data_IF_137400767581
#
_entry.id   IF_137400767581
#
_cell.length_a   1.000
_cell.length_b   1.000
_cell.length_c   1.000
_cell.angle_alpha   90.00
_cell.angle_beta   90.00
_cell.angle_gamma   90.00
#
_symmetry.space_group_name_H-M   'P 1'
#
loop_
_entity.id
_entity.type
_entity.pdbx_description
1 polymer ?
2 non-polymer ?
3 non-polymer ?
4 water ?
#
# COMPACT_ATOMS: atom_id res chain seq x y z
N UNK A 1 2.96 12.14 9.48
CA UNK A 1 3.52 10.93 10.11
C UNK A 1 4.63 10.34 9.26
N UNK A 2 5.41 9.46 9.87
CA UNK A 2 6.52 8.83 9.19
C UNK A 2 6.41 7.31 9.19
N UNK A 3 6.57 6.71 8.02
CA UNK A 3 6.53 5.27 7.88
C UNK A 3 7.94 4.85 7.52
N UNK A 4 8.56 4.02 8.37
CA UNK A 4 9.92 3.57 8.12
C UNK A 4 10.05 2.06 8.22
N UNK A 5 10.61 1.46 7.17
CA UNK A 5 10.79 0.02 7.17
C UNK A 5 11.63 -0.46 6.00
N UNK A 6 11.72 -1.77 5.84
CA UNK A 6 12.51 -2.34 4.75
C UNK A 6 11.69 -2.37 3.46
N UNK A 7 12.34 -2.02 2.36
CA UNK A 7 11.70 -2.00 1.06
C UNK A 7 11.79 -3.35 0.35
N UNK A 8 10.68 -3.79 -0.23
CA UNK A 8 10.66 -5.04 -0.99
C UNK A 8 10.34 -4.57 -2.40
N UNK A 9 11.35 -4.61 -3.26
CA UNK A 9 11.21 -4.12 -4.62
C UNK A 9 10.76 -5.10 -5.70
N UNK A 10 9.82 -4.64 -6.51
CA UNK A 10 9.26 -5.41 -7.61
C UNK A 10 9.31 -4.54 -8.87
N UNK A 11 9.09 -5.15 -10.03
CA UNK A 11 9.14 -4.41 -11.29
C UNK A 11 7.85 -3.76 -11.76
N UNK A 12 7.69 -3.69 -13.07
CA UNK A 12 6.51 -3.09 -13.69
C UNK A 12 5.36 -4.07 -13.83
N UNK A 13 4.17 -3.51 -13.96
CA UNK A 13 2.94 -4.27 -14.16
C UNK A 13 2.67 -5.41 -13.19
N UNK A 14 2.89 -5.18 -11.90
CA UNK A 14 2.60 -6.20 -10.90
C UNK A 14 1.08 -6.21 -10.73
N UNK A 15 0.41 -7.17 -11.35
CA UNK A 15 -1.05 -7.24 -11.30
C UNK A 15 -1.63 -7.92 -10.07
N UNK A 16 -2.95 -7.79 -9.92
CA UNK A 16 -3.66 -8.37 -8.79
C UNK A 16 -3.43 -9.87 -8.60
N UNK A 17 -3.26 -10.61 -9.70
CA UNK A 17 -3.02 -12.05 -9.59
C UNK A 17 -1.65 -12.35 -9.01
N UNK A 18 -0.69 -11.47 -9.28
CA UNK A 18 0.65 -11.63 -8.76
C UNK A 18 0.59 -11.29 -7.27
N UNK A 19 -0.21 -10.28 -6.95
CA UNK A 19 -0.38 -9.82 -5.57
C UNK A 19 -1.10 -10.86 -4.71
N UNK A 20 -2.17 -11.43 -5.25
CA UNK A 20 -2.95 -12.44 -4.54
C UNK A 20 -3.63 -13.35 -5.57
N UNK A 21 -2.95 -14.44 -5.95
CA UNK A 21 -3.46 -15.41 -6.93
C UNK A 21 -4.94 -15.75 -6.76
N UNK A 22 -5.65 -15.79 -7.89
CA UNK A 22 -7.07 -16.09 -7.89
C UNK A 22 -7.55 -17.25 -7.02
N UNK A 23 -6.84 -18.39 -7.01
CA UNK A 23 -7.27 -19.53 -6.19
C UNK A 23 -7.46 -19.25 -4.70
N UNK A 24 -6.68 -18.33 -4.15
CA UNK A 24 -6.79 -18.01 -2.73
C UNK A 24 -8.00 -17.14 -2.41
N UNK A 25 -8.61 -16.57 -3.44
CA UNK A 25 -9.77 -15.71 -3.26
C UNK A 25 -10.95 -16.40 -2.59
N UNK A 26 -10.82 -17.70 -2.35
CA UNK A 26 -11.89 -18.46 -1.72
C UNK A 26 -11.70 -18.53 -0.21
N UNK A 27 -11.54 -17.37 0.42
CA UNK A 27 -11.35 -17.30 1.86
C UNK A 27 -11.89 -15.99 2.43
N UNK A 28 -12.23 -16.02 3.71
CA UNK A 28 -12.77 -14.84 4.39
C UNK A 28 -11.67 -14.13 5.16
N UNK A 29 -10.95 -14.89 5.98
CA UNK A 29 -9.88 -14.34 6.79
C UNK A 29 -8.90 -13.49 5.98
N UNK A 30 -8.75 -12.21 6.35
CA UNK A 30 -7.84 -11.31 5.64
C UNK A 30 -6.39 -11.75 5.86
N UNK A 31 -6.12 -12.29 7.04
CA UNK A 31 -4.79 -12.78 7.37
C UNK A 31 -4.47 -13.98 6.48
N UNK A 32 -5.52 -14.71 6.09
CA UNK A 32 -5.36 -15.87 5.23
C UNK A 32 -4.90 -15.35 3.87
N UNK A 33 -5.47 -14.22 3.46
CA UNK A 33 -5.12 -13.60 2.20
C UNK A 33 -3.70 -13.05 2.30
N UNK A 34 -3.40 -12.42 3.42
CA UNK A 34 -2.09 -11.84 3.65
C UNK A 34 -0.97 -12.87 3.58
N UNK A 35 -1.25 -14.10 4.03
CA UNK A 35 -0.25 -15.15 4.01
C UNK A 35 0.21 -15.51 2.59
N UNK A 36 -0.49 -15.02 1.58
CA UNK A 36 -0.10 -15.30 0.21
C UNK A 36 0.12 -14.03 -0.60
N UNK A 37 0.42 -12.94 0.10
CA UNK A 37 0.67 -11.66 -0.54
C UNK A 37 1.89 -11.75 -1.44
N UNK A 38 1.75 -11.28 -2.67
CA UNK A 38 2.84 -11.29 -3.66
C UNK A 38 3.29 -12.70 -4.05
N UNK A 39 2.55 -13.72 -3.62
CA UNK A 39 2.91 -15.10 -3.92
C UNK A 39 2.94 -15.37 -5.42
N UNK A 40 2.28 -14.50 -6.19
CA UNK A 40 2.24 -14.65 -7.63
C UNK A 40 3.58 -14.46 -8.31
N UNK A 41 4.47 -13.68 -7.71
CA UNK A 41 5.78 -13.45 -8.30
C UNK A 41 6.93 -13.77 -7.35
N UNK A 42 6.66 -13.76 -6.05
CA UNK A 42 7.69 -14.08 -5.07
C UNK A 42 7.12 -14.92 -3.93
N UNK A 43 7.29 -16.24 -4.05
CA UNK A 43 6.78 -17.17 -3.05
C UNK A 43 7.44 -17.01 -1.68
N UNK A 44 8.51 -16.23 -1.62
CA UNK A 44 9.21 -16.03 -0.37
C UNK A 44 8.78 -14.76 0.38
N UNK A 45 8.02 -13.89 -0.29
CA UNK A 45 7.57 -12.64 0.32
C UNK A 45 6.86 -12.80 1.67
N UNK A 46 5.82 -13.64 1.74
CA UNK A 46 5.09 -13.83 3.00
C UNK A 46 6.00 -14.18 4.19
N UNK A 47 7.10 -14.87 3.91
CA UNK A 47 8.04 -15.28 4.95
C UNK A 47 9.13 -14.25 5.25
N UNK A 48 9.30 -13.28 4.35
CA UNK A 48 10.32 -12.24 4.52
C UNK A 48 9.77 -10.93 5.09
N UNK A 49 8.55 -10.58 4.68
CA UNK A 49 7.92 -9.34 5.10
C UNK A 49 7.70 -9.22 6.61
N UNK A 50 7.86 -8.00 7.12
CA UNK A 50 7.66 -7.72 8.54
C UNK A 50 6.73 -6.53 8.68
N UNK A 51 5.92 -6.53 9.73
CA UNK A 51 5.01 -5.42 9.98
C UNK A 51 5.83 -4.14 9.93
N UNK A 52 5.35 -3.15 9.18
CA UNK A 52 6.07 -1.90 9.07
C UNK A 52 6.86 -1.77 7.79
N UNK A 53 7.01 -2.87 7.06
CA UNK A 53 7.75 -2.84 5.81
C UNK A 53 6.96 -2.13 4.71
N UNK A 54 7.61 -1.94 3.57
CA UNK A 54 7.01 -1.24 2.46
C UNK A 54 7.25 -1.95 1.13
N UNK A 55 6.22 -2.03 0.30
CA UNK A 55 6.35 -2.65 -1.00
C UNK A 55 6.71 -1.51 -1.95
N UNK A 56 7.70 -1.74 -2.78
CA UNK A 56 8.15 -0.74 -3.74
C UNK A 56 8.05 -1.38 -5.13
N UNK A 57 7.41 -0.69 -6.07
CA UNK A 57 7.26 -1.25 -7.41
C UNK A 57 7.42 -0.24 -8.54
N UNK A 58 7.37 -0.76 -9.76
CA UNK A 58 7.51 0.08 -10.93
C UNK A 58 6.20 0.68 -11.40
N UNK A 59 5.98 0.64 -12.71
CA UNK A 59 4.77 1.20 -13.29
C UNK A 59 3.56 0.30 -13.16
N UNK A 60 2.39 0.94 -13.13
CA UNK A 60 1.12 0.24 -13.11
C UNK A 60 0.93 -0.85 -12.04
N UNK A 61 1.31 -0.56 -10.81
CA UNK A 61 1.16 -1.52 -9.72
C UNK A 61 -0.33 -1.76 -9.44
N UNK A 62 -0.69 -3.02 -9.19
CA UNK A 62 -2.07 -3.35 -8.90
C UNK A 62 -2.91 -3.52 -10.15
N UNK A 63 -2.24 -3.60 -11.30
CA UNK A 63 -2.91 -3.76 -12.58
C UNK A 63 -3.91 -4.90 -12.62
N UNK A 64 -4.95 -4.71 -13.43
CA UNK A 64 -5.95 -5.74 -13.60
C UNK A 64 -7.24 -5.59 -12.82
N UNK A 65 -7.77 -6.75 -12.47
CA UNK A 65 -9.01 -6.92 -11.73
C UNK A 65 -9.33 -6.05 -10.52
N UNK A 66 -10.63 -5.85 -10.33
CA UNK A 66 -11.17 -5.09 -9.22
C UNK A 66 -11.24 -5.95 -7.96
N UNK A 67 -10.07 -6.31 -7.43
CA UNK A 67 -9.99 -7.16 -6.25
C UNK A 67 -9.65 -6.46 -4.95
N UNK A 68 -10.65 -6.33 -4.08
CA UNK A 68 -10.43 -5.71 -2.78
C UNK A 68 -9.47 -6.59 -1.98
N UNK A 69 -9.38 -7.86 -2.35
CA UNK A 69 -8.51 -8.80 -1.67
C UNK A 69 -7.03 -8.47 -1.84
N UNK A 70 -6.67 -7.88 -2.97
CA UNK A 70 -5.29 -7.53 -3.23
C UNK A 70 -4.78 -6.51 -2.20
N UNK A 71 -5.57 -5.47 -1.95
CA UNK A 71 -5.17 -4.44 -1.00
C UNK A 71 -5.27 -4.96 0.42
N UNK A 72 -6.20 -5.88 0.66
CA UNK A 72 -6.37 -6.46 1.98
C UNK A 72 -5.19 -7.40 2.29
N UNK A 73 -4.67 -8.06 1.26
CA UNK A 73 -3.54 -8.97 1.40
C UNK A 73 -2.31 -8.18 1.81
N UNK A 74 -2.14 -7.01 1.21
CA UNK A 74 -1.01 -6.14 1.53
C UNK A 74 -1.18 -5.56 2.93
N UNK A 75 -2.32 -4.92 3.17
CA UNK A 75 -2.61 -4.30 4.46
C UNK A 75 -2.46 -5.28 5.63
N UNK A 76 -2.91 -6.51 5.46
CA UNK A 76 -2.81 -7.47 6.55
C UNK A 76 -1.45 -8.13 6.75
N UNK A 77 -0.45 -7.64 6.03
CA UNK A 77 0.92 -8.13 6.18
C UNK A 77 1.59 -7.10 7.09
N UNK A 78 0.83 -6.07 7.44
CA UNK A 78 1.37 -5.02 8.29
C UNK A 78 2.03 -3.94 7.46
N UNK A 79 1.71 -3.92 6.16
CA UNK A 79 2.26 -2.92 5.24
C UNK A 79 1.31 -1.73 5.16
N UNK A 80 1.80 -0.56 5.55
CA UNK A 80 1.00 0.66 5.55
C UNK A 80 1.06 1.46 4.25
N UNK A 81 2.10 1.23 3.45
CA UNK A 81 2.23 1.97 2.20
C UNK A 81 2.90 1.19 1.08
N UNK A 82 2.59 1.60 -0.14
CA UNK A 82 3.17 1.01 -1.33
C UNK A 82 3.71 2.17 -2.13
N UNK A 83 4.97 2.08 -2.52
CA UNK A 83 5.58 3.14 -3.31
C UNK A 83 5.73 2.62 -4.74
N UNK A 84 5.20 3.35 -5.71
CA UNK A 84 5.30 2.93 -7.10
C UNK A 84 5.42 4.13 -8.03
N UNK A 85 5.82 3.88 -9.28
CA UNK A 85 5.94 4.94 -10.27
C UNK A 85 4.53 5.36 -10.68
N UNK A 86 3.62 4.39 -10.72
CA UNK A 86 2.22 4.64 -11.05
C UNK A 86 1.36 3.49 -10.54
N UNK A 87 0.08 3.77 -10.32
CA UNK A 87 -0.86 2.78 -9.81
C UNK A 87 -2.06 2.58 -10.71
N UNK A 88 -2.50 1.33 -10.85
CA UNK A 88 -3.69 1.05 -11.63
C UNK A 88 -4.79 1.84 -10.91
N UNK A 89 -5.67 2.46 -11.68
CA UNK A 89 -6.76 3.27 -11.13
C UNK A 89 -7.60 2.56 -10.07
N UNK A 90 -8.08 1.37 -10.38
CA UNK A 90 -8.93 0.63 -9.45
C UNK A 90 -8.20 0.27 -8.17
N UNK A 91 -6.96 -0.20 -8.29
CA UNK A 91 -6.18 -0.57 -7.12
C UNK A 91 -6.04 0.64 -6.20
N UNK A 92 -5.70 1.78 -6.80
CA UNK A 92 -5.51 3.02 -6.06
C UNK A 92 -6.72 3.34 -5.19
N UNK A 93 -7.90 3.24 -5.80
CA UNK A 93 -9.15 3.52 -5.10
C UNK A 93 -9.36 2.54 -3.95
N UNK A 94 -9.17 1.25 -4.22
CA UNK A 94 -9.35 0.23 -3.19
C UNK A 94 -8.37 0.44 -2.05
N UNK A 95 -7.13 0.80 -2.39
CA UNK A 95 -6.12 1.03 -1.37
C UNK A 95 -6.57 2.14 -0.42
N UNK A 96 -6.99 3.26 -1.00
CA UNK A 96 -7.47 4.39 -0.21
C UNK A 96 -8.59 3.95 0.73
N UNK A 97 -9.55 3.21 0.19
CA UNK A 97 -10.69 2.76 0.97
C UNK A 97 -10.42 1.78 2.12
N UNK A 98 -9.26 1.12 2.12
CA UNK A 98 -8.93 0.21 3.23
C UNK A 98 -7.84 0.81 4.10
N UNK A 99 -7.41 2.02 3.78
CA UNK A 99 -6.38 2.66 4.58
C UNK A 99 -4.95 2.35 4.17
N UNK A 100 -4.77 1.80 2.97
CA UNK A 100 -3.42 1.48 2.47
C UNK A 100 -2.97 2.69 1.67
N UNK A 101 -1.83 3.26 2.04
CA UNK A 101 -1.33 4.46 1.37
C UNK A 101 -0.53 4.27 0.09
N UNK A 102 -1.06 4.75 -1.04
CA UNK A 102 -0.37 4.63 -2.32
C UNK A 102 0.50 5.88 -2.48
N UNK A 103 1.80 5.68 -2.63
CA UNK A 103 2.73 6.79 -2.79
C UNK A 103 3.40 6.71 -4.16
N UNK A 104 3.42 7.83 -4.88
CA UNK A 104 4.05 7.89 -6.21
C UNK A 104 5.45 8.48 -6.11
N UNK A 105 6.42 7.82 -6.75
CA UNK A 105 7.81 8.28 -6.74
C UNK A 105 8.62 7.54 -7.80
N UNK A 106 9.82 8.04 -8.09
CA UNK A 106 10.67 7.37 -9.06
C UNK A 106 11.35 6.23 -8.31
N UNK A 107 10.73 5.05 -8.35
CA UNK A 107 11.26 3.91 -7.63
C UNK A 107 12.56 3.33 -8.18
N UNK A 108 13.07 3.88 -9.28
CA UNK A 108 14.35 3.38 -9.79
C UNK A 108 15.41 3.79 -8.75
N UNK A 109 15.08 4.77 -7.92
CA UNK A 109 15.99 5.27 -6.89
C UNK A 109 16.04 4.36 -5.67
N UNK A 110 15.14 3.38 -5.63
CA UNK A 110 15.08 2.46 -4.50
C UNK A 110 15.43 1.02 -4.89
N UNK A 111 16.26 0.39 -4.07
CA UNK A 111 16.69 -0.98 -4.32
C UNK A 111 16.08 -1.90 -3.28
N UNK A 112 15.95 -3.18 -3.63
CA UNK A 112 15.38 -4.16 -2.72
C UNK A 112 16.25 -4.18 -1.47
N UNK A 113 15.60 -4.24 -0.31
CA UNK A 113 16.34 -4.28 0.94
C UNK A 113 16.73 -2.92 1.50
N UNK A 114 16.50 -1.84 0.76
CA UNK A 114 16.84 -0.51 1.28
C UNK A 114 15.93 -0.21 2.46
N UNK A 115 16.40 0.63 3.38
CA UNK A 115 15.58 1.03 4.50
C UNK A 115 15.03 2.39 4.06
N UNK A 116 13.71 2.51 3.96
CA UNK A 116 13.11 3.75 3.51
C UNK A 116 12.29 4.41 4.60
N UNK A 117 12.31 5.74 4.61
CA UNK A 117 11.58 6.52 5.59
C UNK A 117 10.69 7.47 4.81
N UNK A 118 9.39 7.18 4.81
CA UNK A 118 8.42 8.01 4.10
C UNK A 118 7.84 9.06 5.04
N UNK A 119 8.10 10.33 4.74
CA UNK A 119 7.58 11.42 5.55
C UNK A 119 6.39 11.98 4.78
N UNK A 120 5.19 11.64 5.22
CA UNK A 120 3.97 12.08 4.54
C UNK A 120 3.73 13.59 4.59
N UNK A 121 4.26 14.25 5.62
CA UNK A 121 4.07 15.69 5.71
C UNK A 121 5.01 16.45 4.79
N UNK A 122 6.24 15.97 4.65
CA UNK A 122 7.21 16.64 3.78
C UNK A 122 7.12 16.10 2.35
N UNK A 123 6.48 14.95 2.19
CA UNK A 123 6.36 14.29 0.90
C UNK A 123 7.73 13.98 0.32
N UNK A 124 8.52 13.29 1.12
CA UNK A 124 9.86 12.88 0.74
C UNK A 124 10.05 11.47 1.26
N UNK A 125 10.95 10.75 0.63
CA UNK A 125 11.27 9.40 1.04
C UNK A 125 12.76 9.40 1.26
N UNK A 126 13.18 9.18 2.50
CA UNK A 126 14.60 9.13 2.81
C UNK A 126 15.04 7.68 2.69
N UNK A 127 16.05 7.44 1.85
CA UNK A 127 16.61 6.10 1.67
C UNK A 127 17.84 6.17 2.56
N UNK A 128 17.62 5.91 3.84
CA UNK A 128 18.65 6.00 4.87
C UNK A 128 19.98 5.33 4.60
N UNK A 129 19.97 4.09 4.10
CA UNK A 129 21.22 3.39 3.84
C UNK A 129 21.94 3.86 2.56
N UNK A 130 21.33 4.78 1.82
CA UNK A 130 21.95 5.27 0.59
C UNK A 130 22.26 6.77 0.62
N UNK A 131 22.07 7.38 1.78
CA UNK A 131 22.32 8.81 1.94
C UNK A 131 21.69 9.68 0.86
N UNK A 132 20.40 9.46 0.62
CA UNK A 132 19.69 10.26 -0.35
C UNK A 132 18.20 10.31 -0.04
N UNK A 133 17.56 11.36 -0.51
CA UNK A 133 16.14 11.57 -0.29
C UNK A 133 15.52 11.91 -1.64
N UNK A 134 14.35 11.35 -1.92
CA UNK A 134 13.67 11.64 -3.18
C UNK A 134 12.28 12.18 -2.89
N UNK A 135 11.76 12.97 -3.81
CA UNK A 135 10.42 13.52 -3.63
C UNK A 135 9.40 12.44 -3.98
N UNK A 136 8.21 12.56 -3.40
CA UNK A 136 7.12 11.64 -3.69
C UNK A 136 5.84 12.46 -3.68
N UNK A 137 4.77 11.84 -4.15
CA UNK A 137 3.48 12.49 -4.18
C UNK A 137 2.52 11.62 -3.39
N UNK A 138 1.93 12.20 -2.36
CA UNK A 138 0.99 11.49 -1.51
C UNK A 138 -0.43 11.88 -1.91
N UNK A 139 -1.43 11.10 -1.46
CA UNK A 139 -2.82 11.40 -1.79
C UNK A 139 -3.26 12.75 -1.21
N UNK A 140 -4.17 13.42 -1.90
CA UNK A 140 -4.69 14.71 -1.46
C UNK A 140 -6.21 14.66 -1.39
N UNK A 141 -6.81 15.81 -1.09
CA UNK A 141 -8.25 15.93 -1.02
C UNK A 141 -9.02 14.85 -0.27
N UNK A 142 -10.14 14.43 -0.85
CA UNK A 142 -10.98 13.41 -0.23
C UNK A 142 -10.21 12.14 0.11
N UNK A 143 -9.39 11.67 -0.83
CA UNK A 143 -8.61 10.46 -0.62
C UNK A 143 -7.73 10.59 0.61
N UNK A 144 -7.14 11.76 0.81
CA UNK A 144 -6.28 11.98 1.96
C UNK A 144 -7.11 11.88 3.24
N UNK A 145 -8.32 12.43 3.22
CA UNK A 145 -9.21 12.39 4.39
C UNK A 145 -9.61 10.96 4.72
N UNK A 146 -10.01 10.21 3.70
CA UNK A 146 -10.40 8.82 3.89
C UNK A 146 -9.22 8.05 4.48
N UNK A 147 -8.03 8.27 3.92
CA UNK A 147 -6.83 7.61 4.41
C UNK A 147 -6.58 7.97 5.87
N UNK A 148 -6.67 9.26 6.17
CA UNK A 148 -6.45 9.75 7.52
C UNK A 148 -7.37 9.04 8.51
N UNK A 149 -8.59 8.73 8.08
CA UNK A 149 -9.54 8.05 8.94
C UNK A 149 -9.26 6.55 8.98
N UNK A 150 -8.36 6.09 8.12
CA UNK A 150 -8.01 4.68 8.08
C UNK A 150 -8.86 3.83 7.15
N UNK A 151 -9.60 4.47 6.26
CA UNK A 151 -10.44 3.72 5.35
C UNK A 151 -11.82 4.33 5.20
N UNK A 152 -12.54 3.89 4.17
CA UNK A 152 -13.87 4.42 3.90
C UNK A 152 -14.85 4.22 5.05
N UNK A 153 -14.85 3.02 5.63
CA UNK A 153 -15.74 2.72 6.74
C UNK A 153 -15.59 3.74 7.87
N UNK A 154 -14.38 3.88 8.39
CA UNK A 154 -14.13 4.83 9.46
C UNK A 154 -14.54 6.24 9.07
N UNK A 155 -14.17 6.64 7.86
CA UNK A 155 -14.51 7.96 7.37
C UNK A 155 -16.01 8.19 7.50
N UNK A 156 -16.80 7.21 7.08
CA UNK A 156 -18.25 7.31 7.14
C UNK A 156 -18.83 7.34 8.54
N UNK A 157 -18.26 6.57 9.46
CA UNK A 157 -18.80 6.58 10.81
C UNK A 157 -18.40 7.85 11.55
N UNK A 158 -17.34 8.50 11.09
CA UNK A 158 -16.91 9.75 11.70
C UNK A 158 -17.84 10.84 11.18
N UNK A 159 -18.35 10.63 9.97
CA UNK A 159 -19.27 11.57 9.35
C UNK A 159 -20.62 11.48 10.07
N UNK A 160 -21.00 10.26 10.44
CA UNK A 160 -22.26 10.04 11.14
C UNK A 160 -22.14 10.56 12.56
N UNK A 161 -21.02 10.23 13.22
CA UNK A 161 -20.77 10.68 14.58
C UNK A 161 -20.98 12.19 14.70
N UNK A 162 -20.41 12.93 13.76
CA UNK A 162 -20.54 14.38 13.75
C UNK A 162 -22.02 14.74 13.63
N UNK A 163 -22.72 14.07 12.73
CA UNK A 163 -24.14 14.31 12.52
C UNK A 163 -24.94 13.97 13.77
N UNK A 164 -24.43 13.02 14.54
CA UNK A 164 -25.08 12.60 15.77
C UNK A 164 -25.20 13.76 16.75
N UNK A 165 -24.06 14.35 17.10
CA UNK A 165 -24.04 15.46 18.05
C UNK A 165 -24.55 16.76 17.43
N UNK A 166 -25.08 16.68 16.22
CA UNK A 166 -25.60 17.86 15.54
C UNK A 166 -27.07 18.07 15.89
N UNK A 167 -27.75 16.99 16.25
CA UNK A 167 -29.16 17.10 16.62
C UNK A 167 -30.05 16.20 15.78
X LIG B 1 -1.05 -5.34 -16.43
X LIG C 1 -11.58 6.50 -3.05
X LIG C 1 -11.04 7.23 -4.16
X LIG C 1 -12.96 7.05 -2.71
X LIG C 1 -13.89 6.65 -3.71
X LIG C 1 -15.01 5.99 -3.15
X LIG C 1 -15.31 4.74 -3.97
X LIG C 1 -15.92 3.76 -3.12
#
# INVERSE_FOLDING_TARGET
MIIKGRAHKFGDDVDTDAIIPGPYLRTTDPYELASHCMAGIDENFPKKVKEGDVIVAGENFGCGSSREQAVIAIKYCGIKAVIAKSFARIFYRNAINVGLIPIIANTDEIKDGDIVEIDLDKEEIVITNKNKTIKCETPKGLEREILAAGGLVNYLKKRKLIQSKKGVKT
ZN ZN
PEG C1 O1 C2 O2 C3 C4 O4
#
